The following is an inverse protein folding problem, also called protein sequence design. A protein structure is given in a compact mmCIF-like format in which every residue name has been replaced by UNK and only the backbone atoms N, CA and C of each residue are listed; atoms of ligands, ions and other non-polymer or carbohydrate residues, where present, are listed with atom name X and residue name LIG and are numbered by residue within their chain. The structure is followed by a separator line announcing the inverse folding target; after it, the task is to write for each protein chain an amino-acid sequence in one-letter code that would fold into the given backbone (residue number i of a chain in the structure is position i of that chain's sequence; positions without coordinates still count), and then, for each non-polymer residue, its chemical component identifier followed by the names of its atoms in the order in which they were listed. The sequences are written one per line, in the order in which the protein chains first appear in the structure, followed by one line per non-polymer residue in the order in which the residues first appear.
data_IF_775633489657
#
_entry.id   IF_775633489657
#
_cell.length_a   1.000
_cell.length_b   1.000
_cell.length_c   1.000
_cell.angle_alpha   90.00
_cell.angle_beta   90.00
_cell.angle_gamma   90.00
#
_symmetry.space_group_name_H-M   'P 1'
#
loop_
_entity.id
_entity.type
_entity.pdbx_description
1 polymer ?
#
# COMPACT_ATOMS: atom_id res chain seq x y z
N UNK A 1 23.23 3.74 -13.90
CA UNK A 1 22.37 4.49 -13.70
C UNK A 1 22.09 3.24 -12.30
N UNK A 2 22.71 3.54 -10.82
CA UNK A 2 22.03 2.69 -9.77
C UNK A 2 20.69 3.36 -9.31
N UNK A 3 19.64 2.57 -9.63
CA UNK A 3 18.37 2.23 -8.76
C UNK A 3 19.12 1.62 -7.27
N UNK A 4 18.88 2.91 -6.46
CA UNK A 4 19.50 3.40 -5.16
C UNK A 4 18.45 2.01 -4.67
N UNK A 5 18.76 0.54 -4.36
CA UNK A 5 18.01 -0.14 -3.74
C UNK A 5 17.84 0.54 -2.05
N UNK A 6 16.45 1.00 -1.81
CA UNK A 6 16.34 1.54 -0.66
C UNK A 6 16.56 0.36 0.42
N UNK A 7 17.03 0.38 1.20
CA UNK A 7 17.54 -0.91 2.52
C UNK A 7 16.02 -0.55 2.66
N UNK A 8 15.05 -1.98 2.47
CA UNK A 8 13.61 -2.17 3.17
C UNK A 8 14.26 -2.14 4.25
N UNK A 9 14.39 -1.40 5.23
CA UNK A 9 14.34 -0.87 6.44
C UNK A 9 12.81 -1.71 7.36
N UNK A 10 12.53 -2.53 7.20
CA UNK A 10 11.52 -3.15 8.05
C UNK A 10 10.04 -2.49 7.81
N UNK A 11 9.71 -2.77 6.46
CA UNK A 11 8.79 -2.17 5.63
C UNK A 11 7.15 -2.18 6.33
N UNK A 12 7.36 -2.38 7.42
CA UNK A 12 6.15 -2.86 8.59
C UNK A 12 5.15 -2.11 8.35
N UNK A 13 4.17 -2.18 7.29
CA UNK A 13 2.66 -1.32 7.73
C UNK A 13 1.92 -1.74 8.84
N UNK A 14 2.06 -0.26 8.98
CA UNK A 14 1.37 -0.06 10.74
C UNK A 14 -0.10 0.47 10.24
N UNK A 15 -0.53 0.54 9.43
CA UNK A 15 -2.16 0.37 9.27
C UNK A 15 -2.17 0.64 7.11
N UNK A 16 -3.03 0.56 6.87
CA UNK A 16 -3.51 0.02 5.19
C UNK A 16 -4.94 0.62 5.15
N UNK A 17 -5.16 1.80 3.96
CA UNK A 17 -6.39 2.20 4.05
C UNK A 17 -6.47 2.20 2.62
N UNK A 18 -7.52 1.13 1.82
CA UNK A 18 -7.98 1.36 0.30
C UNK A 18 -8.75 2.14 0.06
N UNK A 19 -8.25 3.69 -0.39
CA UNK A 19 -9.82 4.47 -1.32
C UNK A 19 -9.98 4.05 -2.38
N UNK A 20 -10.83 4.41 -3.14
CA UNK A 20 -11.12 3.73 -4.38
C UNK A 20 -10.46 3.91 -5.00
N UNK A 21 -9.67 4.26 -5.55
CA UNK A 21 -8.37 4.60 -6.77
C UNK A 21 -7.16 4.64 -5.94
N UNK A 22 -6.26 4.45 -5.04
CA UNK A 22 -5.73 4.45 -4.53
C UNK A 22 -5.62 3.34 -2.75
N UNK A 23 -4.20 3.12 -2.81
CA UNK A 23 -4.05 1.58 -1.94
C UNK A 23 -2.54 2.81 -0.85
N UNK A 24 -3.21 3.26 0.40
CA UNK A 24 -2.72 3.73 0.92
C UNK A 24 -1.57 3.29 2.57
N UNK A 25 -0.60 3.30 2.60
CA UNK A 25 0.08 2.03 3.20
C UNK A 25 0.86 3.11 4.48
N UNK A 26 0.54 3.35 5.77
CA UNK A 26 1.22 3.81 6.81
C UNK A 26 2.34 2.94 7.24
N UNK A 27 3.48 3.30 7.47
CA UNK A 27 4.69 2.49 7.90
C UNK A 27 5.43 2.66 9.00
N UNK A 28 5.43 1.49 9.79
CA UNK A 28 6.02 1.67 11.25
C UNK A 28 7.13 3.14 11.40
N UNK A 29 8.07 3.29 10.29
CA UNK A 29 9.01 4.39 10.20
C UNK A 29 8.41 5.88 9.76
N UNK A 30 7.15 6.14 10.36
CA UNK A 30 6.39 7.43 10.02
C UNK A 30 6.16 7.78 8.65
N UNK A 31 6.70 7.13 8.02
CA UNK A 31 6.43 7.15 6.32
C UNK A 31 4.90 6.45 5.73
N UNK A 32 4.22 7.49 5.13
CA UNK A 32 3.12 6.69 4.37
C UNK A 32 3.46 6.79 2.71
N UNK A 33 3.33 6.11 2.45
CA UNK A 33 3.06 5.47 0.84
C UNK A 33 1.59 5.36 0.09
N UNK A 34 1.59 6.37 -0.78
CA UNK A 34 0.31 5.88 -1.78
C UNK A 34 0.37 5.06 -3.06
N UNK A 35 0.11 4.60 -3.26
CA UNK A 35 0.05 3.83 -4.81
C UNK A 35 -1.27 3.16 -5.51
N UNK A 36 -1.22 3.24 -6.31
CA UNK A 36 -3.06 3.38 -7.29
C UNK A 36 -3.56 1.78 -6.95
N UNK A 37 -4.39 1.79 -7.04
CA UNK A 37 -5.32 0.41 -6.92
C UNK A 37 -5.08 -0.62 -8.67
N UNK A 38 -4.83 0.14 -9.22
CA UNK A 38 -4.63 -0.36 -10.37
C UNK A 38 -3.44 -1.62 -10.45
N UNK A 39 -2.45 -1.63 -9.97
CA UNK A 39 -1.27 -2.44 -9.52
C UNK A 39 -1.25 -3.57 -9.08
N UNK A 40 -2.40 -3.49 -8.14
CA UNK A 40 -3.04 -4.98 -7.05
C UNK A 40 -4.25 -5.26 -8.38
N UNK A 41 -4.16 -6.09 -8.49
CA UNK A 41 -6.22 -6.31 -9.96
C UNK A 41 -6.69 -7.05 -8.52
N UNK A 42 -6.19 -8.04 -7.96
CA UNK A 42 -7.04 -8.75 -6.83
C UNK A 42 -7.85 -7.46 -6.04
N UNK A 43 -7.13 -6.63 -5.59
CA UNK A 43 -7.23 -5.35 -4.41
C UNK A 43 -8.20 -4.81 -5.27
N UNK A 44 -8.19 -4.27 -6.79
CA UNK A 44 -8.31 -3.50 -8.20
C UNK A 44 -9.96 -3.91 -8.06
N UNK A 45 -10.07 -5.34 -8.41
CA UNK A 45 -11.13 -5.90 -8.33
C UNK A 45 -11.92 -6.56 -6.74
N UNK A 46 -11.36 -6.21 -6.13
CA UNK A 46 -11.99 -6.53 -4.64
C UNK A 46 -12.99 -5.69 -4.32
N UNK A 47 -14.35 -5.99 -4.06
CA UNK A 47 -15.57 -4.98 -3.16
C UNK A 47 -14.92 -4.08 -2.03
N UNK A 48 -15.70 -3.32 -2.35
CA UNK A 48 -15.47 -1.97 -0.82
C UNK A 48 -15.44 -3.00 0.63
N UNK A 49 -16.15 -3.84 0.81
CA UNK A 49 -16.30 -4.84 2.04
C UNK A 49 -14.97 -5.81 2.04
N UNK A 50 -14.41 -6.25 0.96
CA UNK A 50 -12.96 -7.02 1.08
C UNK A 50 -12.19 -5.81 1.36
N UNK A 51 -12.15 -4.87 0.88
CA UNK A 51 -11.13 -4.16 1.30
C UNK A 51 -10.67 -3.46 2.77
N UNK A 52 -12.03 -3.29 2.95
CA UNK A 52 -12.22 -3.69 4.61
C UNK A 52 -12.02 -4.44 5.18
N UNK A 53 -11.50 -5.66 5.22
CA UNK A 53 -11.12 -6.68 5.46
C UNK A 53 -9.62 -7.20 5.52
N UNK A 54 -8.97 -6.40 6.32
CA UNK A 54 -7.54 -6.88 6.31
C UNK A 54 -6.89 -7.21 7.81
#
# INVERSE_FOLDING_TARGET
MSISGTELRDAVAQGVAASGEALIVDLAGGRTIAVPLSWFPRLAHGSPAERANW
#
